data_IF_550568539298
#
_entry.id   IF_550568539298
#
_cell.length_a   1.000
_cell.length_b   1.000
_cell.length_c   1.000
_cell.angle_alpha   90.00
_cell.angle_beta   90.00
_cell.angle_gamma   90.00
#
_symmetry.space_group_name_H-M   'P 1'
#
loop_
_entity.id
_entity.type
_entity.pdbx_description
1 polymer ?
#
# COMPACT_ATOMS: atom_id res chain seq x y z
N UNK A 1 -38.72 -5.68 -28.97
CA UNK A 1 -37.80 -6.05 -27.44
C UNK A 1 -36.54 -6.02 -27.66
N UNK A 2 -36.04 -5.19 -28.47
CA UNK A 2 -34.70 -4.68 -28.21
C UNK A 2 -34.35 -3.23 -28.08
N UNK A 3 -35.73 -2.65 -28.27
CA UNK A 3 -35.68 -0.72 -28.12
C UNK A 3 -35.32 -0.74 -26.21
N UNK A 4 -36.36 -1.67 -25.41
CA UNK A 4 -36.18 -0.74 -24.31
C UNK A 4 -34.74 -1.13 -23.00
N UNK A 5 -33.95 -2.21 -23.90
CA UNK A 5 -32.63 -1.93 -23.72
C UNK A 5 -31.31 -1.36 -23.97
N UNK A 6 -31.94 -0.52 -25.12
CA UNK A 6 -30.93 0.61 -25.88
C UNK A 6 -31.59 1.78 -24.92
N UNK A 7 -33.23 1.90 -24.57
CA UNK A 7 -33.19 3.14 -23.76
C UNK A 7 -32.77 2.72 -22.57
N UNK A 8 -32.54 2.21 -21.98
CA UNK A 8 -31.94 2.02 -20.68
C UNK A 8 -30.87 2.35 -20.67
N UNK A 9 -29.64 1.61 -21.67
CA UNK A 9 -28.45 2.29 -21.93
C UNK A 9 -28.55 3.94 -22.29
N UNK A 10 -29.19 4.48 -22.83
CA UNK A 10 -29.06 5.59 -23.46
C UNK A 10 -29.22 6.70 -22.17
N UNK A 11 -30.17 5.80 -21.40
CA UNK A 11 -30.85 7.07 -19.97
C UNK A 11 -29.56 6.86 -18.90
N UNK A 12 -28.62 5.43 -18.81
CA UNK A 12 -27.73 5.45 -18.14
C UNK A 12 -26.67 6.44 -18.26
N UNK A 13 -26.05 6.22 -19.73
CA UNK A 13 -25.14 6.94 -20.12
C UNK A 13 -25.08 8.28 -20.00
N UNK A 14 -26.54 8.92 -20.12
CA UNK A 14 -26.71 10.18 -19.62
C UNK A 14 -26.69 10.87 -18.51
N UNK A 15 -27.13 9.66 -17.40
CA UNK A 15 -27.05 9.95 -16.13
C UNK A 15 -25.53 10.23 -15.73
N UNK A 16 -24.38 9.24 -16.35
CA UNK A 16 -23.22 9.18 -16.16
C UNK A 16 -22.35 10.04 -16.38
N UNK A 17 -22.93 10.98 -17.57
CA UNK A 17 -22.48 11.84 -18.28
C UNK A 17 -22.30 13.21 -17.37
N UNK A 18 -23.55 13.47 -16.47
CA UNK A 18 -23.86 14.50 -15.95
C UNK A 18 -23.12 14.23 -14.63
N UNK A 19 -23.12 12.94 -14.01
CA UNK A 19 -21.96 13.13 -12.86
C UNK A 19 -20.60 13.45 -13.21
N UNK A 20 -20.14 13.05 -14.29
CA UNK A 20 -19.00 13.29 -14.72
C UNK A 20 -18.24 14.63 -15.09
N UNK A 21 -19.52 15.40 -14.79
CA UNK A 21 -19.26 16.81 -15.13
C UNK A 21 -18.63 17.87 -13.83
N UNK A 22 -18.70 16.92 -12.50
CA UNK A 22 -17.78 17.66 -11.37
C UNK A 22 -16.71 16.60 -10.80
N UNK A 23 -15.96 16.96 -10.43
CA UNK A 23 -14.45 16.47 -10.38
C UNK A 23 -14.45 16.39 -8.63
N UNK A 24 -14.40 15.28 -7.99
CA UNK A 24 -14.43 15.59 -6.83
C UNK A 24 -13.24 14.43 -6.21
N UNK A 25 -12.22 15.74 -5.48
CA UNK A 25 -11.21 14.95 -4.70
C UNK A 25 -11.71 14.72 -3.74
N UNK A 26 -10.97 13.69 -2.88
CA UNK A 26 -10.86 13.03 -1.30
C UNK A 26 -9.61 12.81 -1.12
N UNK A 27 -9.39 13.86 -0.23
CA UNK A 27 -7.85 14.18 0.64
C UNK A 27 -8.39 13.34 1.83
N UNK A 28 -7.49 12.46 2.30
CA UNK A 28 -7.07 11.98 3.50
C UNK A 28 -6.83 13.45 4.44
N UNK A 29 -7.36 14.03 5.57
CA UNK A 29 -6.92 14.84 6.34
C UNK A 29 -6.08 14.46 7.21
N UNK A 30 -4.90 14.56 7.58
CA UNK A 30 -3.80 14.42 8.40
C UNK A 30 -4.03 15.68 9.60
N UNK A 31 -3.70 15.42 10.79
CA UNK A 31 -3.31 16.12 12.19
C UNK A 31 -1.86 16.16 11.90
N UNK A 32 -0.73 16.86 12.89
CA UNK A 32 0.49 17.01 12.57
C UNK A 32 0.78 15.42 13.07
N UNK A 33 0.39 14.99 13.84
CA UNK A 33 1.01 13.72 14.36
C UNK A 33 1.06 12.52 13.46
N UNK A 34 -0.43 12.30 12.47
CA UNK A 34 -0.39 11.41 11.83
C UNK A 34 0.47 11.63 10.62
N UNK A 35 1.43 12.84 10.24
CA UNK A 35 1.72 13.18 9.19
C UNK A 35 3.21 12.78 9.63
N UNK A 36 3.55 13.22 11.05
CA UNK A 36 4.66 12.97 11.56
C UNK A 36 5.54 11.52 11.49
N UNK A 37 4.00 10.34 11.89
CA UNK A 37 4.36 9.19 11.92
C UNK A 37 4.36 8.40 10.40
N UNK A 38 3.80 8.94 9.49
CA UNK A 38 3.50 8.78 7.98
C UNK A 38 4.63 8.96 7.30
N UNK A 39 5.42 9.95 7.65
CA UNK A 39 6.77 10.35 7.44
C UNK A 39 7.63 9.63 7.86
N UNK A 40 7.86 9.16 9.22
CA UNK A 40 8.84 8.04 9.13
C UNK A 40 8.49 6.44 9.07
N UNK A 41 7.47 6.12 8.70
CA UNK A 41 7.30 5.39 8.05
C UNK A 41 7.77 5.44 6.92
N UNK A 42 7.56 6.12 5.84
CA UNK A 42 8.24 6.53 4.17
C UNK A 42 9.87 6.33 5.11
N UNK A 43 10.56 6.85 5.50
CA UNK A 43 11.57 6.93 6.07
C UNK A 43 12.13 5.41 6.09
N UNK A 44 11.58 4.47 6.69
CA UNK A 44 11.84 3.58 6.83
C UNK A 44 11.75 2.49 5.55
N UNK A 45 11.04 2.71 5.26
CA UNK A 45 11.01 2.36 3.90
C UNK A 45 11.41 2.09 3.27
N UNK A 46 12.10 3.31 2.88
CA UNK A 46 13.08 4.07 1.47
C UNK A 46 14.52 3.80 2.56
N UNK A 47 14.70 3.11 3.69
CA UNK A 47 15.99 2.86 3.98
C UNK A 47 16.14 1.51 3.64
N UNK A 48 15.00 0.52 4.02
CA UNK A 48 15.17 -0.96 3.06
C UNK A 48 15.51 -0.81 1.69
N UNK A 49 14.52 0.27 0.70
CA UNK A 49 15.15 0.00 -0.48
C UNK A 49 16.98 0.52 -0.84
N UNK A 50 17.14 1.36 0.00
CA UNK A 50 18.62 1.72 0.28
C UNK A 50 19.46 0.47 0.63
N UNK A 51 19.12 0.23 1.55
CA UNK A 51 20.05 -1.05 2.06
C UNK A 51 19.68 -2.16 1.35
N UNK A 52 18.95 -2.32 0.42
CA UNK A 52 18.69 -3.56 -0.30
C UNK A 52 20.26 -3.44 -1.50
N UNK A 53 20.94 -2.34 -1.41
CA UNK A 53 22.34 -2.54 -2.49
C UNK A 53 23.27 -3.08 -1.25
N UNK A 54 23.32 -3.57 -0.30
CA UNK A 54 24.43 -3.44 0.68
C UNK A 54 24.40 -5.11 1.52
N UNK A 55 23.26 -4.79 2.08
CA UNK A 55 22.62 -6.29 3.07
C UNK A 55 21.04 -6.84 2.48
N UNK A 56 21.12 -7.23 1.33
CA UNK A 56 19.18 -7.44 0.66
C UNK A 56 18.98 -8.47 1.75
N UNK A 57 19.92 -9.33 2.12
CA UNK A 57 18.69 -10.70 3.43
C UNK A 57 18.89 -10.06 4.26
N UNK A 58 19.13 -9.37 5.27
CA UNK A 58 18.72 -8.35 6.14
C UNK A 58 17.85 -7.73 6.16
N UNK A 59 17.32 -6.51 4.97
CA UNK A 59 16.43 -5.82 4.60
C UNK A 59 15.29 -7.28 4.08
N UNK A 60 15.32 -7.57 3.48
CA UNK A 60 14.33 -8.69 2.96
C UNK A 60 13.47 -9.09 4.64
N UNK A 61 14.69 -9.63 5.32
CA UNK A 61 13.91 -9.66 6.69
C UNK A 61 12.92 -8.57 7.50
N UNK A 62 13.55 -8.13 7.63
CA UNK A 62 12.82 -6.83 7.75
C UNK A 62 11.76 -6.38 6.86
N UNK A 63 11.73 -6.30 5.58
CA UNK A 63 10.55 -5.96 4.61
C UNK A 63 9.40 -7.24 5.37
N UNK A 64 9.74 -8.20 5.71
CA UNK A 64 9.10 -9.36 5.82
C UNK A 64 8.13 -8.83 7.33
N UNK A 65 9.10 -8.34 8.17
CA UNK A 65 8.76 -7.78 9.69
C UNK A 65 7.71 -7.02 9.52
N UNK A 66 8.23 -5.78 8.64
CA UNK A 66 6.93 -4.49 8.95
C UNK A 66 5.67 -4.86 8.04
N UNK A 67 5.85 -6.02 7.52
CA UNK A 67 4.67 -6.58 6.42
C UNK A 67 3.73 -6.95 7.57
N UNK A 68 4.17 -8.28 8.32
CA UNK A 68 3.78 -9.06 9.33
C UNK A 68 3.11 -7.91 10.74
N UNK A 69 3.86 -6.56 10.76
CA UNK A 69 3.02 -5.34 11.54
C UNK A 69 2.16 -4.67 11.10
N UNK A 70 2.14 -4.99 9.51
CA UNK A 70 0.42 -4.34 8.81
C UNK A 70 -0.53 -5.23 9.09
N UNK A 71 -0.72 -6.42 9.72
CA UNK A 71 -1.36 -7.61 10.00
C UNK A 71 -2.34 -7.39 11.29
N UNK A 72 -4.09 -7.45 11.53
CA UNK A 72 -4.72 -7.08 12.46
C UNK A 72 -4.58 -8.49 13.15
N UNK A 73 -4.07 -9.79 12.61
CA UNK A 73 -4.04 -11.19 13.10
C UNK A 73 -2.67 -11.32 13.66
N UNK A 74 -2.58 -12.67 14.85
CA UNK A 74 -1.09 -12.34 15.54
C UNK A 74 -0.56 -13.40 14.30
N UNK A 75 0.66 -12.76 13.22
CA UNK A 75 1.43 -13.76 12.46
C UNK A 75 1.94 -14.24 12.95
N UNK A 76 2.41 -15.55 12.69
CA UNK A 76 3.63 -16.15 13.55
C UNK A 76 4.70 -15.77 12.65
N UNK A 77 5.58 -15.09 13.23
CA UNK A 77 6.68 -14.70 12.78
C UNK A 77 6.67 -13.30 13.18
N UNK A 78 8.21 -12.33 13.09
CA UNK A 78 9.09 -11.75 13.87
C UNK A 78 8.23 -10.05 13.70
N UNK A 79 7.89 -9.38 14.07
CA UNK A 79 7.44 -8.31 14.34
C UNK A 79 8.76 -7.05 14.39
N UNK A 80 7.94 -6.38 13.99
CA UNK A 80 8.24 -4.89 14.11
C UNK A 80 8.05 -4.01 15.30
N UNK A 81 8.19 -3.70 16.24
CA UNK A 81 7.17 -3.03 17.35
C UNK A 81 7.58 -1.91 16.95
N UNK A 82 8.15 -0.94 16.40
CA UNK A 82 8.75 0.46 16.42
C UNK A 82 7.76 0.73 15.26
N UNK A 83 7.88 0.02 14.13
CA UNK A 83 7.26 0.43 12.73
C UNK A 83 5.93 -0.20 12.83
N UNK A 84 5.44 -1.14 14.05
CA UNK A 84 3.79 -1.34 14.25
C UNK A 84 3.54 -0.01 15.13
N UNK A 85 4.33 0.45 15.95
CA UNK A 85 3.68 1.72 16.66
C UNK A 85 3.68 2.82 15.83
N UNK A 86 4.22 2.98 14.72
CA UNK A 86 4.19 4.47 13.52
C UNK A 86 3.10 4.24 12.96
N UNK A 87 2.69 3.07 12.53
CA UNK A 87 1.75 2.72 11.14
C UNK A 87 0.54 2.60 11.97
N UNK A 88 0.57 2.53 13.56
CA UNK A 88 -0.89 2.65 14.19
C UNK A 88 -1.02 4.13 14.17
N UNK A 89 -0.25 5.09 14.31
CA UNK A 89 -0.37 6.42 14.63
C UNK A 89 -0.73 6.80 13.42
N UNK A 90 -0.71 6.25 12.22
CA UNK A 90 -1.30 6.45 10.88
C UNK A 90 -3.37 6.35 10.67
N UNK A 91 -3.29 6.97 9.60
CA UNK A 91 -4.56 6.67 9.44
C UNK A 91 -5.25 5.37 8.84
N UNK A 92 -6.47 4.95 8.64
CA UNK A 92 -6.46 3.77 8.25
C UNK A 92 -6.26 3.95 6.99
N UNK A 93 -6.56 4.56 5.95
CA UNK A 93 -5.66 4.87 4.52
C UNK A 93 -4.80 4.51 4.05
N UNK A 94 -3.92 5.32 4.84
CA UNK A 94 -2.20 5.13 5.23
C UNK A 94 -1.70 3.67 5.12
N UNK A 95 -2.49 3.36 6.33
CA UNK A 95 -2.29 1.79 7.07
C UNK A 95 -2.20 1.21 5.84
N UNK A 96 -3.09 1.03 5.02
CA UNK A 96 -3.71 0.07 3.38
C UNK A 96 -2.23 0.43 2.35
N UNK A 97 -2.52 1.80 2.51
CA UNK A 97 -1.29 2.20 1.35
C UNK A 97 0.09 1.98 1.55
N UNK A 98 0.27 1.77 2.56
CA UNK A 98 2.25 1.41 3.01
C UNK A 98 2.00 -0.45 3.18
N UNK A 99 0.76 -0.78 3.79
CA UNK A 99 0.93 -2.42 3.18
C UNK A 99 1.20 -2.61 1.77
N UNK A 100 0.22 -1.93 1.11
CA UNK A 100 -0.10 -2.00 -0.18
C UNK A 100 1.59 -2.09 -1.06
N UNK A 101 2.20 -0.75 -0.44
CA UNK A 101 3.48 -0.71 -1.08
C UNK A 101 4.65 -1.76 -0.48
N UNK A 102 4.74 -2.12 0.98
CA UNK A 102 5.64 -3.32 1.50
C UNK A 102 5.41 -4.61 0.53
N UNK A 103 4.06 -5.17 0.35
CA UNK A 103 3.82 -5.91 -0.64
C UNK A 103 4.28 -6.28 -1.82
N UNK A 104 4.25 -4.80 -2.45
CA UNK A 104 5.17 -4.77 -3.96
C UNK A 104 6.16 -5.22 -4.11
N UNK A 105 6.79 -4.47 -3.00
CA UNK A 105 8.56 -4.41 -2.90
C UNK A 105 9.43 -5.44 -2.44
N UNK A 106 8.32 -6.64 -1.28
CA UNK A 106 8.50 -8.07 -0.96
C UNK A 106 8.54 -8.99 -2.39
N UNK A 107 7.48 -8.69 -3.14
CA UNK A 107 6.98 -9.56 -4.55
C UNK A 107 8.44 -8.99 -5.47
N UNK A 108 8.75 -7.89 -5.55
CA UNK A 108 9.97 -7.42 -6.47
C UNK A 108 11.36 -8.11 -5.99
N UNK A 109 11.76 -8.12 -4.58
CA UNK A 109 12.88 -8.71 -3.95
C UNK A 109 12.25 -10.45 -3.92
N UNK A 110 11.55 -10.74 -4.53
CA UNK A 110 11.47 -12.61 -4.47
C UNK A 110 11.44 -12.73 -6.18
N UNK A 111 11.06 -11.99 -6.82
CA UNK A 111 11.60 -12.01 -8.46
C UNK A 111 12.41 -12.00 -8.78
N UNK A 112 13.76 -11.34 -7.88
CA UNK A 112 15.24 -10.60 -8.46
C UNK A 112 15.43 -12.45 -7.67
N UNK A 113 15.51 -12.92 -6.60
CA UNK A 113 15.81 -13.99 -6.61
C UNK A 113 15.81 -15.17 -7.18
N UNK A 114 14.57 -15.49 -7.32
CA UNK A 114 14.32 -16.87 -8.58
C UNK A 114 14.93 -16.23 -9.68
N UNK A 115 15.85 -15.17 -10.00
CA UNK A 115 16.20 -15.09 -11.57
C UNK A 115 17.88 -15.17 -11.18
N UNK A 116 17.89 -14.83 -10.26
CA UNK A 116 19.65 -15.54 -9.35
C UNK A 116 20.02 -16.76 -9.63
N UNK A 117 18.86 -17.73 -9.17
CA UNK A 117 19.57 -19.29 -9.05
C UNK A 117 19.37 -19.65 -10.61
N UNK A 118 19.30 -19.49 -11.91
CA UNK A 118 19.18 -20.00 -13.05
C UNK A 118 20.39 -19.63 -13.66
N UNK A 119 21.44 -18.94 -13.07
CA UNK A 119 22.98 -19.08 -14.35
C UNK A 119 24.01 -19.75 -13.10
#
# INVERSE_FOLDING_TARGET
MLDDRDDVLHFTDRIVNRCLTVELQINTQRDIPQEEALHQINHLIDSLVVGMKTEPEIMRSKCIAYLNSCSSHSVQGVLDKNFESLLLGCTIDDQKRVKKRLQGLHDYINKLNVTSDDE
#
